data_IF_683419242479
#
_entry.id   IF_683419242479
#
_cell.length_a   1.000
_cell.length_b   1.000
_cell.length_c   1.000
_cell.angle_alpha   90.00
_cell.angle_beta   90.00
_cell.angle_gamma   90.00
#
_symmetry.space_group_name_H-M   'P 1'
#
loop_
_entity.id
_entity.type
_entity.pdbx_description
1 polymer ?
#
# COMPACT_ATOMS: atom_id res chain seq x y z
N UNK A 1 -11.04 -35.84 -21.08
CA UNK A 1 -10.77 -34.33 -20.00
C UNK A 1 -12.15 -34.36 -19.59
N UNK A 2 -13.23 -34.16 -20.56
CA UNK A 2 -14.69 -33.50 -19.91
C UNK A 2 -15.41 -35.09 -18.92
N UNK A 3 -15.30 -36.30 -19.26
CA UNK A 3 -15.50 -36.91 -18.53
C UNK A 3 -15.18 -37.48 -17.23
N UNK A 4 -13.68 -36.99 -16.74
CA UNK A 4 -13.01 -37.01 -16.09
C UNK A 4 -13.72 -35.98 -14.71
N UNK A 5 -13.48 -34.79 -15.45
CA UNK A 5 -14.29 -33.20 -14.39
C UNK A 5 -15.87 -33.87 -14.18
N UNK A 6 -16.57 -34.52 -14.99
CA UNK A 6 -18.00 -35.33 -14.66
C UNK A 6 -18.05 -36.07 -13.33
N UNK A 7 -16.90 -37.08 -13.53
CA UNK A 7 -16.77 -38.22 -12.05
C UNK A 7 -16.50 -37.46 -11.34
N UNK A 8 -15.72 -36.50 -11.34
CA UNK A 8 -14.93 -35.57 -10.19
C UNK A 8 -16.24 -34.52 -9.15
N UNK A 9 -17.16 -34.43 -9.91
CA UNK A 9 -18.36 -33.68 -9.05
C UNK A 9 -19.22 -34.87 -8.53
N UNK A 10 -18.69 -36.42 -8.03
CA UNK A 10 -19.77 -36.85 -7.29
C UNK A 10 -19.03 -37.24 -6.19
N UNK A 11 -18.18 -36.74 -5.77
CA UNK A 11 -17.34 -36.44 -4.20
C UNK A 11 -16.69 -35.48 -3.18
N UNK A 12 -17.48 -34.14 -3.76
CA UNK A 12 -16.91 -33.12 -2.48
C UNK A 12 -15.38 -33.19 -1.69
N UNK A 13 -14.54 -33.84 -2.74
CA UNK A 13 -13.39 -34.05 -2.02
C UNK A 13 -12.60 -33.18 -2.41
N UNK A 14 -12.44 -32.02 -3.06
CA UNK A 14 -12.21 -30.70 -3.28
C UNK A 14 -11.83 -29.78 -1.80
N UNK A 15 -10.71 -28.80 -2.18
CA UNK A 15 -10.51 -28.47 -0.58
C UNK A 15 -10.09 -27.02 -1.69
N UNK A 16 -9.82 -25.84 -1.03
CA UNK A 16 -9.44 -24.72 -1.81
C UNK A 16 -8.38 -24.42 -0.84
N UNK A 17 -7.34 -24.10 -0.98
CA UNK A 17 -5.87 -23.84 -0.29
C UNK A 17 -5.28 -22.68 -0.38
N UNK A 18 -5.51 -21.45 0.12
CA UNK A 18 -5.06 -20.39 -0.23
C UNK A 18 -3.67 -19.84 0.73
N UNK A 19 -2.45 -19.28 -0.11
CA UNK A 19 -1.14 -18.42 0.34
C UNK A 19 -1.42 -17.66 -0.03
N UNK A 20 -1.27 -16.82 0.96
CA UNK A 20 -1.60 -15.06 1.04
C UNK A 20 0.18 -15.04 1.62
N UNK A 21 1.33 -14.21 0.63
CA UNK A 21 2.18 -14.01 0.58
C UNK A 21 1.89 -12.14 0.89
N UNK A 22 2.41 -11.55 1.82
CA UNK A 22 2.47 -10.12 1.92
C UNK A 22 3.59 -9.41 1.53
N UNK A 23 3.81 -7.79 1.55
CA UNK A 23 4.98 -7.28 0.89
C UNK A 23 6.14 -7.51 1.74
N UNK A 24 6.43 -7.58 2.78
CA UNK A 24 7.34 -8.22 4.06
C UNK A 24 7.20 -9.74 4.18
N UNK A 25 6.93 -10.61 3.20
CA UNK A 25 7.35 -12.24 3.15
C UNK A 25 6.96 -12.49 4.01
N UNK A 26 5.73 -12.10 5.48
CA UNK A 26 4.53 -12.80 5.78
C UNK A 26 4.24 -13.60 5.05
N UNK A 27 3.96 -14.59 5.54
CA UNK A 27 3.10 -16.10 4.98
C UNK A 27 1.80 -16.52 5.78
N UNK A 28 0.52 -16.73 5.29
CA UNK A 28 -0.34 -17.27 5.81
C UNK A 28 -0.96 -18.44 5.16
N UNK A 29 -1.55 -19.46 5.52
CA UNK A 29 -1.75 -20.33 4.77
C UNK A 29 -3.05 -21.24 5.37
N UNK A 30 -4.06 -20.98 4.40
CA UNK A 30 -5.41 -21.46 4.82
C UNK A 30 -5.92 -22.45 3.99
N UNK A 31 -7.08 -22.89 4.89
CA UNK A 31 -8.01 -23.85 3.88
C UNK A 31 -9.40 -23.87 4.24
N UNK A 32 -10.61 -23.96 3.10
CA UNK A 32 -11.76 -23.83 3.47
C UNK A 32 -12.55 -25.69 4.03
N UNK A 33 -11.15 -26.70 4.32
CA UNK A 33 -11.90 -27.20 4.34
C UNK A 33 -11.60 -27.80 6.26
N UNK A 34 -12.45 -28.56 7.27
CA UNK A 34 -12.47 -28.55 8.26
C UNK A 34 -11.45 -29.02 8.98
N UNK A 35 -10.64 -29.42 8.08
CA UNK A 35 -9.04 -30.29 8.89
C UNK A 35 -7.88 -29.96 8.05
N UNK A 36 -6.57 -29.54 8.72
CA UNK A 36 -5.19 -29.71 8.45
C UNK A 36 -5.22 -30.20 6.82
N UNK A 37 -5.16 -29.61 5.73
CA UNK A 37 -4.70 -30.16 4.68
C UNK A 37 -3.28 -29.68 4.29
N UNK A 38 -1.80 -30.53 3.81
CA UNK A 38 -1.05 -30.60 3.98
C UNK A 38 -1.14 -30.62 2.13
N UNK A 39 -0.14 -29.88 1.80
CA UNK A 39 -0.14 -29.36 0.03
C UNK A 39 1.38 -28.52 -0.16
N UNK A 40 2.14 -29.95 -0.94
CA UNK A 40 4.12 -29.25 -1.21
C UNK A 40 4.25 -29.05 -0.29
N UNK A 41 4.48 -29.56 1.03
CA UNK A 41 5.52 -29.50 2.38
C UNK A 41 4.31 -27.85 3.43
N UNK A 42 3.53 -27.38 2.89
CA UNK A 42 2.95 -26.67 3.70
C UNK A 42 1.52 -27.21 4.18
N UNK A 43 1.49 -27.01 5.70
CA UNK A 43 -0.15 -27.47 6.30
C UNK A 43 -0.50 -25.99 6.51
N UNK A 44 -2.01 -25.97 5.33
CA UNK A 44 -3.09 -25.35 5.15
C UNK A 44 -3.50 -25.53 6.61
N UNK A 45 -4.01 -24.19 7.68
CA UNK A 45 -4.91 -24.43 8.86
C UNK A 45 -6.56 -23.87 8.08
N UNK A 46 -7.20 -25.12 8.68
CA UNK A 46 -9.06 -24.75 8.53
C UNK A 46 -8.99 -22.72 9.13
N UNK A 47 -9.70 -22.33 8.44
CA UNK A 47 -10.22 -21.17 9.11
C UNK A 47 -11.61 -21.09 8.87
N UNK A 48 -12.44 -20.43 9.52
CA UNK A 48 -13.52 -19.84 8.79
C UNK A 48 -13.48 -18.98 8.12
N UNK A 49 -13.31 -18.81 7.07
CA UNK A 49 -13.43 -18.24 5.53
C UNK A 49 -14.96 -18.44 5.56
N UNK A 50 -15.66 -17.37 5.32
CA UNK A 50 -16.93 -17.30 4.87
C UNK A 50 -17.41 -17.53 3.92
N UNK A 51 -16.67 -17.71 2.74
CA UNK A 51 -16.93 -17.97 1.36
C UNK A 51 -16.06 -17.32 0.69
N UNK A 52 -15.57 -18.03 -0.43
CA UNK A 52 -14.89 -17.31 -1.67
C UNK A 52 -16.11 -17.06 -2.51
N UNK A 53 -16.68 -16.30 -3.21
CA UNK A 53 -17.19 -15.68 -4.34
C UNK A 53 -16.99 -16.37 -4.81
N UNK A 54 -17.98 -16.68 -6.24
CA UNK A 54 -18.11 -17.37 -7.19
C UNK A 54 -16.54 -16.58 -8.29
N UNK A 55 -15.78 -16.95 -9.15
CA UNK A 55 -15.03 -16.32 -10.26
C UNK A 55 -16.12 -15.12 -11.29
N UNK A 56 -16.12 -14.26 -11.34
CA UNK A 56 -16.62 -13.53 -12.15
C UNK A 56 -15.83 -13.15 -13.40
N UNK A 57 -16.01 -14.34 -14.30
CA UNK A 57 -15.06 -14.07 -15.66
C UNK A 57 -16.09 -13.62 -16.90
N UNK A 58 -15.82 -12.02 -16.67
CA UNK A 58 -16.42 -10.88 -17.31
C UNK A 58 -15.08 -10.87 -18.95
N UNK A 59 -15.19 -11.38 -19.67
CA UNK A 59 -15.17 -11.35 -20.88
C UNK A 59 -13.21 -11.48 -21.24
N UNK A 60 -12.74 -11.62 -22.47
CA UNK A 60 -11.51 -12.33 -22.73
C UNK A 60 -10.14 -11.50 -21.69
N UNK A 61 -10.59 -10.49 -21.50
CA UNK A 61 -9.33 -9.39 -20.72
C UNK A 61 -10.07 -8.89 -19.69
N UNK A 62 -10.98 -9.31 -19.15
CA UNK A 62 -11.72 -9.00 -17.56
C UNK A 62 -11.45 -9.99 -16.95
N UNK A 63 -10.02 -10.04 -16.18
CA UNK A 63 -10.55 -11.26 -15.09
C UNK A 63 -11.41 -11.03 -13.96
N UNK A 64 -12.22 -11.61 -13.25
CA UNK A 64 -13.46 -10.79 -12.71
C UNK A 64 -12.61 -10.94 -11.15
N UNK A 65 -13.19 -9.74 -10.32
CA UNK A 65 -12.65 -9.65 -8.96
C UNK A 65 -13.55 -10.67 -7.87
N UNK A 66 -12.96 -11.49 -7.37
CA UNK A 66 -13.19 -12.52 -5.73
C UNK A 66 -13.09 -11.94 -4.87
N UNK A 67 -13.80 -12.23 -4.03
CA UNK A 67 -13.87 -12.13 -2.55
C UNK A 67 -13.39 -12.83 -1.81
N UNK A 68 -12.76 -12.75 -0.95
CA UNK A 68 -11.98 -13.65 0.08
C UNK A 68 -12.90 -12.70 1.39
N UNK A 69 -13.66 -13.67 2.44
CA UNK A 69 -14.44 -13.56 3.39
C UNK A 69 -14.19 -14.02 4.87
N UNK A 70 -13.68 -13.59 5.35
CA UNK A 70 -13.14 -13.81 6.80
C UNK A 70 -13.78 -13.38 8.05
N UNK A 71 -12.83 -13.98 9.26
CA UNK A 71 -13.39 -13.59 10.45
C UNK A 71 -12.08 -13.53 11.43
N UNK A 72 -12.01 -11.70 11.75
CA UNK A 72 -10.76 -11.46 13.09
C UNK A 72 -10.80 -12.37 13.98
N UNK A 73 -9.88 -13.46 14.02
CA UNK A 73 -9.44 -14.33 15.39
C UNK A 73 -8.61 -13.47 16.26
N UNK A 74 -7.58 -12.92 16.02
CA UNK A 74 -6.93 -12.11 16.99
C UNK A 74 -5.50 -12.24 17.29
N UNK A 75 -5.64 -13.31 16.52
CA UNK A 75 -4.29 -14.59 16.27
C UNK A 75 -3.76 -14.66 14.89
N UNK A 76 -4.13 -15.03 14.41
CA UNK A 76 -3.31 -15.28 12.74
C UNK A 76 -4.03 -13.95 11.74
N UNK A 77 -5.75 -13.34 11.99
CA UNK A 77 -5.57 -11.85 11.21
C UNK A 77 -6.18 -11.24 12.39
N UNK A 78 -5.16 -10.04 13.16
CA UNK A 78 -5.44 -9.47 14.03
C UNK A 78 -5.71 -8.11 13.34
N UNK A 79 -7.18 -7.01 14.08
CA UNK A 79 -7.68 -5.80 13.68
C UNK A 79 -6.62 -4.92 13.36
N UNK A 80 -5.26 -4.81 14.20
CA UNK A 80 -4.12 -3.65 13.69
C UNK A 80 -3.78 -3.96 12.49
N UNK A 81 -3.30 -5.72 12.25
CA UNK A 81 -2.61 -5.96 10.94
C UNK A 81 -3.74 -5.01 9.69
N UNK A 82 -4.90 -5.40 9.76
CA UNK A 82 -5.92 -4.77 8.97
C UNK A 82 -5.72 -3.55 8.74
N UNK A 83 -6.12 -2.54 9.54
CA UNK A 83 -5.88 -1.16 9.83
C UNK A 83 -4.29 -0.96 9.14
N UNK A 84 -3.54 -1.41 9.49
CA UNK A 84 -2.01 -1.16 8.78
C UNK A 84 -2.13 -1.48 7.71
N UNK A 85 -3.32 -1.98 7.02
CA UNK A 85 -3.14 -2.30 5.68
C UNK A 85 -2.22 -3.54 5.55
N UNK A 86 -1.75 -4.29 6.20
CA UNK A 86 -0.56 -5.16 5.64
C UNK A 86 -0.80 -6.07 4.70
N UNK A 87 -1.80 -6.57 4.49
CA UNK A 87 -2.37 -8.07 3.81
C UNK A 87 -2.67 -7.17 1.85
N UNK A 88 -2.64 -5.49 1.91
CA UNK A 88 -3.24 -5.00 0.93
C UNK A 88 -1.83 -5.27 0.05
N UNK A 89 -1.78 -5.10 -1.00
CA UNK A 89 -0.80 -5.65 -2.28
C UNK A 89 -0.48 -7.52 -2.38
N UNK A 90 -0.45 -7.72 -1.24
CA UNK A 90 -0.69 -9.29 -1.21
C UNK A 90 -0.83 -9.86 -1.78
N UNK A 91 0.41 -11.29 -2.37
CA UNK A 91 -0.14 -12.39 -3.60
C UNK A 91 -0.44 -13.34 -2.61
N UNK A 92 -1.53 -13.56 -3.25
CA UNK A 92 -2.60 -14.80 -2.96
C UNK A 92 -2.18 -16.01 -4.16
N UNK A 93 -2.06 -16.92 -4.04
CA UNK A 93 -2.03 -18.60 -4.75
C UNK A 93 -2.93 -18.95 -3.99
N UNK A 94 -4.26 -18.92 -5.17
CA UNK A 94 -5.43 -19.93 -4.90
C UNK A 94 -5.39 -21.34 -5.26
N UNK A 95 -5.52 -22.07 -4.98
CA UNK A 95 -5.10 -23.74 -5.32
C UNK A 95 -6.68 -24.38 -5.10
N UNK A 96 -7.09 -25.50 -5.60
CA UNK A 96 -8.27 -26.45 -5.68
C UNK A 96 -7.38 -28.03 -5.15
N UNK A 97 -7.49 -28.59 -4.53
CA UNK A 97 -6.77 -29.68 -4.44
C UNK A 97 -7.88 -30.78 -3.85
N UNK A 98 -7.47 -31.95 -4.08
CA UNK A 98 -8.29 -33.34 -2.89
C UNK A 98 -7.27 -33.50 -2.19
N UNK A 99 -8.33 -33.09 -1.04
CA UNK A 99 -7.79 -33.04 -0.04
C UNK A 99 -7.49 -34.41 0.57
N UNK A 100 -8.27 -35.85 -0.01
CA UNK A 100 -7.95 -37.03 0.21
C UNK A 100 -6.63 -37.82 -0.38
N UNK A 101 -5.98 -36.92 -1.34
CA UNK A 101 -5.21 -37.32 -2.13
C UNK A 101 -4.17 -35.58 -2.40
N UNK A 102 -3.41 -35.16 -1.55
CA UNK A 102 -2.57 -33.37 -1.60
C UNK A 102 -2.53 -33.15 -2.75
N UNK A 103 -1.51 -34.36 -3.23
CA UNK A 103 -0.81 -34.59 -4.31
C UNK A 103 -1.80 -34.09 -5.79
N UNK A 104 -2.58 -34.17 -5.54
CA UNK A 104 -3.58 -34.24 -6.57
C UNK A 104 -4.21 -32.19 -6.06
N UNK A 105 -3.42 -31.53 -7.51
CA UNK A 105 -3.63 -30.09 -7.89
C UNK A 105 -4.68 -29.87 -8.75
N UNK A 106 -5.81 -29.53 -9.03
CA UNK A 106 -6.66 -29.24 -10.09
C UNK A 106 -6.28 -27.88 -10.60
N UNK A 107 -5.93 -26.87 -9.65
CA UNK A 107 -6.22 -25.82 -10.62
C UNK A 107 -5.02 -24.63 -9.67
N UNK A 108 -4.63 -23.80 -10.17
CA UNK A 108 -3.84 -22.68 -9.43
C UNK A 108 -4.25 -21.62 -10.07
N UNK A 109 -4.56 -20.42 -9.20
CA UNK A 109 -4.29 -19.16 -9.78
C UNK A 109 -3.31 -17.91 -8.57
N UNK A 110 -3.12 -17.31 -9.47
CA UNK A 110 -2.33 -16.17 -8.50
C UNK A 110 -3.21 -14.88 -9.12
N UNK A 111 -3.66 -14.38 -7.81
CA UNK A 111 -4.21 -13.13 -7.34
C UNK A 111 -3.54 -12.04 -6.75
N UNK A 112 -4.22 -11.28 -6.51
CA UNK A 112 -3.41 -9.96 -5.72
C UNK A 112 -4.71 -9.03 -4.61
N UNK A 113 -4.43 -8.74 -3.69
CA UNK A 113 -5.34 -8.43 -2.86
C UNK A 113 -5.29 -7.06 -2.98
N UNK A 114 -6.45 -6.35 -3.70
CA UNK A 114 -6.18 -4.45 -3.86
C UNK A 114 -7.35 -4.07 -2.73
N UNK A 115 -8.44 -4.40 -1.66
CA UNK A 115 -8.72 -3.73 -1.45
C UNK A 115 -9.08 -4.64 0.01
N UNK A 116 -9.00 -4.13 1.24
CA UNK A 116 -9.70 -4.86 2.27
C UNK A 116 -10.89 -3.97 3.52
N UNK A 117 -11.73 -4.58 3.73
CA UNK A 117 -12.79 -3.37 4.37
C UNK A 117 -13.26 -4.57 5.56
N UNK A 118 -12.87 -3.65 6.21
CA UNK A 118 -13.39 -4.65 7.59
C UNK A 118 -14.32 -4.14 8.74
N UNK A 119 -14.88 -4.49 9.59
CA UNK A 119 -16.26 -4.60 10.27
C UNK A 119 -16.33 -5.39 12.10
N UNK A 120 -15.94 -5.09 12.65
CA UNK A 120 -15.66 -5.40 14.19
C UNK A 120 -14.98 -6.83 14.31
N UNK A 121 -15.82 -7.59 13.37
CA UNK A 121 -15.17 -9.01 13.41
C UNK A 121 -15.14 -9.78 12.24
N UNK A 122 -15.26 -9.08 10.89
CA UNK A 122 -15.70 -9.66 9.99
C UNK A 122 -14.73 -8.96 9.03
N UNK A 123 -13.75 -9.30 8.14
CA UNK A 123 -13.47 -8.89 6.92
C UNK A 123 -13.85 -9.45 5.45
N UNK A 124 -13.82 -8.28 4.33
CA UNK A 124 -13.95 -8.67 2.82
C UNK A 124 -12.60 -8.28 2.66
N UNK A 125 -11.61 -8.85 1.60
CA UNK A 125 -10.65 -8.90 1.14
C UNK A 125 -11.15 -9.24 -0.65
N UNK A 126 -11.24 -8.22 -1.26
CA UNK A 126 -11.19 -8.09 -2.41
C UNK A 126 -9.70 -8.40 -3.71
N UNK A 127 -9.81 -9.73 -4.09
CA UNK A 127 -8.68 -10.22 -5.15
C UNK A 127 -9.01 -9.44 -6.19
N UNK A 128 -8.10 -9.23 -7.22
CA UNK A 128 -8.28 -9.22 -8.64
C UNK A 128 -6.47 -10.23 -9.34
N UNK A 129 -6.87 -10.17 -10.81
CA UNK A 129 -6.22 -11.04 -11.47
C UNK A 129 -4.93 -10.89 -11.19
N UNK A 130 -3.44 -10.81 -11.80
CA UNK A 130 -2.45 -10.29 -11.41
C UNK A 130 -2.80 -9.73 -13.23
N UNK A 131 -3.13 -10.12 -14.34
CA UNK A 131 -3.37 -10.02 -15.40
C UNK A 131 -3.82 -8.59 -15.69
N UNK A 132 -4.97 -8.37 -14.72
CA UNK A 132 -5.68 -6.90 -14.39
C UNK A 132 -4.95 -5.70 -14.17
N UNK A 133 -4.11 -6.37 -13.39
CA UNK A 133 -3.06 -5.60 -12.68
C UNK A 133 -1.95 -4.99 -13.28
N UNK A 134 -1.91 -5.55 -14.55
CA UNK A 134 -1.11 -5.30 -16.07
C UNK A 134 -2.09 -4.65 -16.30
N UNK A 135 -2.96 -4.30 -16.91
CA UNK A 135 -3.93 -3.57 -17.56
C UNK A 135 -4.19 -2.17 -17.01
N UNK A 136 -3.92 -2.09 -15.77
CA UNK A 136 -3.69 -1.08 -14.91
C UNK A 136 -2.48 0.08 -15.82
N UNK A 137 -3.24 1.20 -16.35
CA UNK A 137 -1.77 2.58 -16.92
C UNK A 137 -0.79 2.85 -15.58
N UNK A 138 0.34 1.41 -15.53
CA UNK A 138 1.52 1.99 -15.42
C UNK A 138 1.89 3.36 -15.74
N UNK A 139 1.74 4.40 -15.16
CA UNK A 139 1.80 5.72 -15.51
C UNK A 139 3.27 5.53 -14.98
N UNK A 140 3.84 5.56 -16.46
CA UNK A 140 5.09 5.34 -16.43
C UNK A 140 5.72 4.95 -18.20
N UNK A 141 6.12 6.27 -18.84
CA UNK A 141 6.84 5.99 -20.10
C UNK A 141 6.26 5.59 -21.33
N UNK A 142 5.26 4.76 -21.01
CA UNK A 142 4.45 4.54 -22.37
C UNK A 142 2.61 4.74 -22.22
N UNK A 143 2.82 6.03 -22.93
CA UNK A 143 1.35 6.12 -22.65
C UNK A 143 0.96 7.46 -21.30
N UNK A 144 2.03 7.77 -20.53
CA UNK A 144 1.68 8.68 -19.66
C UNK A 144 0.94 10.31 -20.41
N UNK A 145 -0.48 10.94 -19.37
CA UNK A 145 -0.33 11.89 -19.66
C UNK A 145 0.27 12.99 -19.99
N UNK A 146 1.08 13.72 -20.69
CA UNK A 146 1.21 15.31 -20.49
C UNK A 146 1.00 15.58 -19.60
N UNK A 147 1.21 16.28 -17.96
CA UNK A 147 0.91 17.00 -17.18
C UNK A 147 1.74 17.88 -16.40
N UNK A 148 1.10 19.21 -16.12
CA UNK A 148 2.35 19.98 -15.87
C UNK A 148 2.89 19.80 -14.63
N UNK A 149 1.95 19.01 -13.52
CA UNK A 149 2.52 17.66 -12.68
C UNK A 149 3.96 17.47 -12.72
N UNK A 150 5.08 17.00 -12.14
CA UNK A 150 6.01 15.52 -12.06
C UNK A 150 5.14 14.36 -11.67
N UNK A 151 5.26 13.32 -12.43
CA UNK A 151 4.69 12.19 -11.89
C UNK A 151 5.64 11.25 -11.48
N UNK A 152 6.80 11.98 -11.04
CA UNK A 152 7.77 11.47 -10.55
C UNK A 152 8.09 11.39 -8.86
N UNK A 153 8.36 9.83 -8.18
CA UNK A 153 8.67 10.29 -7.24
C UNK A 153 9.62 10.64 -6.72
N UNK A 154 9.66 11.54 -5.23
CA UNK A 154 10.57 12.24 -5.00
C UNK A 154 11.79 11.33 -4.38
N UNK A 155 12.87 11.76 -5.16
CA UNK A 155 14.66 10.62 -5.08
C UNK A 155 14.58 9.47 -5.97
N UNK A 156 13.59 9.18 -6.24
CA UNK A 156 13.37 7.91 -6.95
C UNK A 156 14.36 7.90 -8.24
N UNK A 157 14.29 6.95 -8.63
CA UNK A 157 14.95 6.49 -9.96
C UNK A 157 15.28 7.35 -11.16
N UNK A 158 14.09 8.39 -11.52
CA UNK A 158 13.70 9.48 -12.17
C UNK A 158 13.96 10.83 -12.26
N UNK A 159 13.38 11.19 -10.88
CA UNK A 159 13.72 11.79 -9.80
C UNK A 159 14.78 12.69 -9.62
N UNK A 160 15.47 11.25 -9.08
CA UNK A 160 16.57 11.57 -8.66
C UNK A 160 17.28 12.80 -7.90
N UNK A 161 16.37 13.67 -6.95
CA UNK A 161 16.55 14.74 -6.22
C UNK A 161 17.49 13.94 -4.86
N UNK A 162 18.22 14.63 -4.51
CA UNK A 162 18.95 14.28 -3.41
C UNK A 162 18.03 14.79 -2.42
N UNK A 163 17.72 14.61 -1.49
CA UNK A 163 16.92 14.54 -0.31
C UNK A 163 17.84 14.51 1.31
N UNK A 164 18.58 13.15 1.12
CA UNK A 164 19.56 12.62 1.83
C UNK A 164 20.49 13.94 3.00
N UNK A 165 20.41 15.33 2.60
CA UNK A 165 20.76 16.06 3.53
C UNK A 165 19.54 16.84 4.14
N UNK A 166 18.22 17.05 3.55
CA UNK A 166 17.17 16.99 4.03
C UNK A 166 15.91 16.06 5.09
N UNK A 167 16.48 14.98 4.85
CA UNK A 167 15.66 13.83 5.66
C UNK A 167 16.67 13.94 6.77
N UNK A 168 15.56 13.70 7.93
CA UNK A 168 16.09 14.02 9.25
C UNK A 168 16.30 12.09 9.33
N UNK A 169 17.36 12.09 9.35
CA UNK A 169 17.66 10.47 9.52
C UNK A 169 17.95 10.25 10.83
N UNK A 170 18.62 11.10 11.68
CA UNK A 170 18.82 10.67 13.13
C UNK A 170 17.45 11.24 13.62
N UNK A 171 17.40 9.94 14.38
CA UNK A 171 15.41 9.52 14.73
C UNK A 171 14.84 10.58 15.10
N UNK A 172 14.17 11.59 14.76
CA UNK A 172 13.65 12.52 15.43
C UNK A 172 12.55 11.91 16.58
N UNK A 173 12.84 12.79 17.67
CA UNK A 173 12.18 12.20 19.05
C UNK A 173 11.30 13.04 19.27
N UNK A 174 10.02 11.94 19.49
CA UNK A 174 8.95 12.51 19.86
C UNK A 174 9.19 13.70 21.35
N UNK A 175 8.78 15.06 21.25
CA UNK A 175 8.94 15.92 22.64
C UNK A 175 7.64 15.18 23.20
N UNK A 176 5.84 15.84 22.53
CA UNK A 176 5.00 16.29 22.57
C UNK A 176 4.21 15.61 21.62
N UNK A 177 2.85 14.42 22.61
CA UNK A 177 1.86 14.54 21.79
C UNK A 177 0.70 15.45 21.70
N UNK A 178 0.59 16.09 20.97
CA UNK A 178 -1.41 16.66 21.35
C UNK A 178 -2.19 15.74 21.60
N UNK A 179 -3.51 15.98 21.71
CA UNK A 179 -4.64 15.06 22.60
C UNK A 179 -5.15 15.13 21.20
N UNK A 180 -5.11 15.07 19.93
CA UNK A 180 -5.14 14.61 19.08
C UNK A 180 -4.26 13.24 17.72
N UNK A 181 -4.18 11.75 17.86
CA UNK A 181 -3.24 11.25 16.79
C UNK A 181 -3.07 11.44 15.74
N UNK A 182 -3.04 13.05 15.48
CA UNK A 182 -2.76 13.63 13.70
C UNK A 182 -2.10 14.55 14.12
N UNK A 183 -1.29 14.97 15.21
CA UNK A 183 -0.22 16.38 15.81
C UNK A 183 1.00 15.48 16.18
N UNK A 184 2.02 15.52 15.60
CA UNK A 184 3.19 15.23 16.47
C UNK A 184 4.22 16.25 16.45
N UNK A 185 4.95 16.53 17.89
CA UNK A 185 6.48 17.84 17.87
C UNK A 185 7.17 16.78 18.16
N UNK A 186 8.30 17.02 17.67
CA UNK A 186 9.53 16.58 17.97
C UNK A 186 10.30 18.02 18.86
N UNK A 187 11.63 16.78 19.36
CA UNK A 187 12.52 17.90 20.11
C UNK A 187 13.11 18.17 19.32
N UNK A 188 13.52 19.21 20.09
CA UNK A 188 14.17 20.32 19.17
C UNK A 188 15.75 19.60 18.79
N UNK A 189 16.45 19.47 19.63
CA UNK A 189 17.68 18.89 19.67
C UNK A 189 17.88 17.59 18.59
N UNK A 190 16.70 16.69 18.18
CA UNK A 190 16.57 16.02 17.38
C UNK A 190 16.37 16.12 16.30
N UNK A 191 15.28 17.11 15.78
CA UNK A 191 14.63 17.89 14.54
C UNK A 191 15.43 18.96 14.39
N UNK A 192 16.41 18.52 13.60
CA UNK A 192 17.44 19.45 13.19
C UNK A 192 17.80 19.70 11.98
N UNK A 193 17.01 20.48 10.94
CA UNK A 193 16.95 20.86 10.01
C UNK A 193 17.68 21.74 9.28
N UNK A 194 18.41 21.73 8.09
CA UNK A 194 19.37 22.43 7.51
C UNK A 194 18.87 23.95 6.84
N UNK A 195 19.68 24.88 7.12
CA UNK A 195 18.97 25.99 7.02
C UNK A 195 17.80 26.16 6.19
N UNK A 196 17.99 25.67 4.65
CA UNK A 196 16.75 25.91 3.52
C UNK A 196 15.99 25.24 4.02
N UNK A 197 15.88 24.05 5.01
CA UNK A 197 14.59 23.14 5.51
C UNK A 197 14.20 24.37 6.74
N UNK A 198 14.55 25.42 7.09
CA UNK A 198 14.02 25.97 8.76
C UNK A 198 13.19 27.29 7.96
N UNK A 199 11.93 26.42 7.28
CA UNK A 199 10.85 27.11 7.18
C UNK A 199 9.52 26.36 7.04
N UNK A 200 7.95 26.87 7.81
CA UNK A 200 7.32 26.36 7.46
C UNK A 200 6.67 25.59 6.08
N UNK A 201 6.13 24.65 6.54
CA UNK A 201 5.71 23.46 5.34
C UNK A 201 6.41 23.13 4.69
N UNK A 202 8.11 22.95 4.53
CA UNK A 202 8.72 22.43 4.16
C UNK A 202 9.05 21.41 4.23
N UNK A 203 8.31 20.23 5.27
CA UNK A 203 7.88 19.04 5.10
C UNK A 203 6.90 18.41 5.07
N UNK A 204 5.50 19.56 4.26
CA UNK A 204 4.58 19.33 3.52
C UNK A 204 4.82 18.53 2.20
N UNK A 205 3.38 17.60 2.74
CA UNK A 205 3.36 16.38 1.56
C UNK A 205 4.82 15.74 1.68
N UNK A 206 5.66 15.59 2.40
CA UNK A 206 6.41 14.51 2.69
C UNK A 206 5.36 13.55 3.84
N UNK A 207 6.67 12.75 4.62
CA UNK A 207 6.33 11.43 5.65
C UNK A 207 7.26 11.25 6.57
N UNK A 208 6.33 10.44 7.25
CA UNK A 208 6.99 10.21 8.63
C UNK A 208 7.16 8.62 8.85
N UNK A 209 8.11 8.00 8.47
CA UNK A 209 8.49 7.03 9.20
C UNK A 209 8.59 6.24 10.50
N UNK A 210 7.61 5.90 10.85
CA UNK A 210 8.37 5.53 12.58
C UNK A 210 9.24 4.06 12.92
N UNK A 211 10.24 3.97 13.72
CA UNK A 211 11.12 3.70 13.76
C UNK A 211 11.19 2.50 15.44
N UNK A 212 10.59 3.62 15.81
CA UNK A 212 10.43 2.38 17.05
C UNK A 212 8.93 2.70 17.94
N UNK A 213 8.52 2.62 19.15
CA UNK A 213 6.85 2.37 19.32
C UNK A 213 6.39 1.56 18.87
N UNK A 214 4.39 1.82 19.30
CA UNK A 214 3.02 1.35 18.90
C UNK A 214 3.65 1.16 17.28
N UNK A 215 3.70 2.42 16.70
CA UNK A 215 3.61 2.12 15.18
C UNK A 215 4.49 2.36 14.14
N UNK A 216 5.98 1.20 14.93
CA UNK A 216 6.76 0.89 14.01
C UNK A 216 6.50 0.39 12.47
N UNK A 217 7.30 1.33 11.94
CA UNK A 217 7.19 0.49 10.30
C UNK A 217 5.61 1.47 9.73
N UNK A 218 5.17 2.17 10.34
CA UNK A 218 4.06 2.67 9.70
C UNK A 218 4.54 4.17 8.86
N UNK A 219 3.67 4.59 7.78
CA UNK A 219 4.42 5.58 7.27
C UNK A 219 2.94 6.24 7.41
N UNK A 220 3.18 7.84 8.12
CA UNK A 220 2.50 8.74 7.48
C UNK A 220 2.76 9.95 7.08
N UNK A 221 1.80 10.22 6.29
CA UNK A 221 1.71 11.41 5.20
C UNK A 221 1.80 13.08 6.27
N UNK A 222 2.51 14.11 5.87
CA UNK A 222 2.45 15.27 6.09
C UNK A 222 1.87 15.95 5.69
N UNK A 223 0.64 16.85 6.10
CA UNK A 223 -0.44 17.50 5.68
C UNK A 223 0.12 19.06 5.67
N UNK A 224 0.86 19.45 7.26
CA UNK A 224 1.56 20.55 7.58
C UNK A 224 2.63 20.78 8.25
N UNK A 225 3.59 21.23 8.44
CA UNK A 225 4.74 21.74 9.09
C UNK A 225 4.91 22.52 9.64
N UNK A 226 5.24 23.17 10.82
CA UNK A 226 5.49 24.29 11.42
C UNK A 226 7.00 24.50 12.27
N UNK A 227 7.57 25.05 11.64
CA UNK A 227 9.21 25.21 12.14
C UNK A 227 9.36 25.41 13.43
N UNK A 228 8.57 26.09 13.81
CA UNK A 228 8.96 27.29 15.14
C UNK A 228 8.44 26.23 16.20
N UNK A 229 7.52 25.16 15.97
CA UNK A 229 7.31 24.40 17.60
C UNK A 229 8.09 23.00 16.95
N UNK A 230 8.29 22.70 15.45
CA UNK A 230 8.59 21.27 15.32
C UNK A 230 7.68 20.54 15.37
N UNK A 231 6.65 20.87 14.95
CA UNK A 231 5.10 20.34 14.63
C UNK A 231 4.69 19.37 12.90
N UNK A 232 4.46 18.85 13.30
CA UNK A 232 3.82 18.18 12.18
C UNK A 232 2.23 17.75 12.14
N UNK A 233 1.67 17.92 10.88
CA UNK A 233 0.40 17.82 11.10
C UNK A 233 -0.37 16.38 10.34
N UNK A 234 -0.66 15.40 10.30
CA UNK A 234 -0.82 14.14 9.47
C UNK A 234 -1.99 13.99 8.92
N UNK A 235 -1.95 13.73 7.60
CA UNK A 235 -3.40 13.52 6.81
C UNK A 235 -3.85 12.45 7.42
N UNK A 236 -3.57 11.47 8.14
CA UNK A 236 -4.16 10.27 8.93
C UNK A 236 -3.97 9.91 10.08
N UNK A 237 -4.83 10.04 10.75
CA UNK A 237 -4.51 9.32 12.38
C UNK A 237 -3.61 8.53 12.63
N UNK A 238 -2.39 8.23 13.01
CA UNK A 238 -1.94 7.00 13.60
C UNK A 238 -2.60 5.94 14.11
N UNK A 239 -2.60 4.45 13.83
CA UNK A 239 -3.31 3.27 13.99
C UNK A 239 -2.92 3.76 15.64
N UNK A 240 -2.07 3.60 16.47
CA UNK A 240 -2.00 3.41 17.82
C UNK A 240 -1.17 4.82 18.59
N UNK A 241 -1.24 5.36 19.68
CA UNK A 241 -1.72 6.21 20.47
C UNK A 241 0.14 6.51 20.12
N UNK A 242 0.61 7.95 19.97
CA UNK A 242 2.18 8.00 19.81
C UNK A 242 2.92 8.26 20.98
N UNK A 243 4.10 7.66 21.27
CA UNK A 243 4.81 7.85 22.99
C UNK A 243 5.47 9.13 22.85
N UNK A 244 5.52 9.60 23.87
CA UNK A 244 6.75 10.88 24.62
C UNK A 244 8.00 9.97 24.24
N UNK A 245 9.17 9.98 23.32
CA UNK A 245 10.69 9.20 23.11
C UNK A 245 10.39 8.09 21.95
N UNK A 246 8.83 7.89 21.54
CA UNK A 246 9.22 7.43 20.14
C UNK A 246 10.06 8.04 19.00
N UNK A 247 10.99 7.11 17.95
CA UNK A 247 11.37 7.57 17.18
C UNK A 247 11.07 7.90 15.39
N UNK A 248 11.31 8.55 15.03
CA UNK A 248 10.71 8.72 13.45
C UNK A 248 11.84 8.94 12.56
N UNK A 249 11.95 8.67 11.54
CA UNK A 249 12.31 9.42 10.01
C UNK A 249 11.56 10.12 9.50
N UNK A 250 11.79 11.71 9.01
CA UNK A 250 11.23 12.55 8.43
C UNK A 250 11.53 12.84 7.31
N UNK A 251 10.65 12.92 6.21
CA UNK A 251 11.14 13.01 5.14
C UNK A 251 10.69 13.92 4.04
N UNK A 252 11.39 14.99 3.54
CA UNK A 252 10.58 15.80 2.81
C UNK A 252 9.69 15.84 1.88
N UNK A 253 8.79 16.93 0.90
CA UNK A 253 7.71 16.25 0.46
C UNK A 253 8.09 16.93 -0.87
N UNK A 254 6.90 16.82 -1.79
CA UNK A 254 7.51 17.42 -2.98
C UNK A 254 5.35 17.41 -3.64
N UNK A 255 5.00 18.47 -4.17
CA UNK A 255 3.94 18.67 -4.71
C UNK A 255 3.95 19.00 -6.16
N UNK A 256 5.04 18.30 -6.72
CA UNK A 256 5.19 17.94 -8.27
C UNK A 256 5.06 19.45 -9.07
N UNK A 257 5.20 20.48 -8.40
CA UNK A 257 5.06 21.79 -9.36
C UNK A 257 6.47 21.88 -9.59
N UNK A 258 6.66 22.59 -11.37
CA UNK A 258 8.01 22.91 -11.22
C UNK A 258 8.60 24.04 -10.99
N UNK A 259 8.11 25.29 -9.55
CA UNK A 259 8.88 25.89 -8.76
C UNK A 259 9.41 25.01 -8.14
N UNK A 260 8.39 24.28 -6.63
CA UNK A 260 9.20 23.40 -5.89
C UNK A 260 10.35 22.11 -6.34
N UNK A 261 10.34 21.80 -7.60
CA UNK A 261 11.36 21.06 -8.26
C UNK A 261 12.73 22.22 -8.23
N UNK A 262 12.28 23.22 -8.71
CA UNK A 262 13.61 24.01 -9.19
C UNK A 262 14.11 24.90 -7.73
N UNK A 263 13.19 25.35 -6.85
CA UNK A 263 13.53 26.52 -5.58
C UNK A 263 14.08 25.40 -4.76
N UNK A 264 13.15 24.64 -4.40
CA UNK A 264 13.36 23.71 -3.04
C UNK A 264 14.27 22.05 -3.34
N UNK A 265 14.32 21.78 -4.42
CA UNK A 265 15.01 20.46 -4.67
C UNK A 265 16.64 20.97 -5.75
N UNK A 266 16.85 22.44 -6.24
CA UNK A 266 17.44 22.25 -7.36
C UNK A 266 17.65 21.23 -8.21
N UNK A 267 16.26 20.72 -8.93
CA UNK A 267 16.65 19.39 -9.77
C UNK A 267 15.48 19.75 -11.32
N UNK A 268 15.79 20.54 -11.79
CA UNK A 268 14.66 20.80 -13.10
C UNK A 268 15.34 19.99 -14.00
N UNK A 269 16.30 19.52 -14.23
CA UNK A 269 16.93 18.55 -15.25
C UNK A 269 16.05 17.56 -15.32
N UNK A 270 16.08 16.92 -14.05
CA UNK A 270 14.92 15.59 -13.84
C UNK A 270 13.64 15.77 -13.61
N UNK A 271 13.04 16.87 -14.41
CA UNK A 271 11.40 17.57 -13.28
C UNK A 271 10.45 16.66 -14.85
N UNK A 272 9.69 15.95 -14.36
CA UNK A 272 8.72 14.86 -15.29
C UNK A 272 7.56 15.36 -15.90
N UNK A 273 7.41 16.48 -15.44
CA UNK A 273 6.14 17.45 -15.83
C UNK A 273 6.31 18.46 -17.22
N UNK A 274 5.45 19.14 -17.48
CA UNK A 274 5.41 19.35 -18.91
C UNK A 274 5.10 21.17 -18.51
N UNK A 275 6.10 22.06 -17.81
CA UNK A 275 6.24 23.35 -17.70
C UNK A 275 5.13 24.18 -19.03
N UNK A 276 6.12 24.02 -20.08
CA UNK A 276 4.24 24.34 -21.12
C UNK A 276 3.52 24.13 -21.63
N UNK A 277 2.74 23.35 -21.21
CA UNK A 277 1.44 22.64 -21.29
C UNK A 277 0.35 23.31 -21.49
N UNK A 278 0.02 23.77 -22.15
CA UNK A 278 -1.15 25.12 -22.49
C UNK A 278 -2.79 24.42 -21.51
N UNK A 279 -2.98 25.11 -20.28
CA UNK A 279 -4.27 24.72 -19.47
C UNK A 279 -5.77 24.63 -20.64
N UNK A 280 -6.52 24.14 -19.70
CA UNK A 280 -7.86 24.18 -21.14
C UNK A 280 -8.29 25.55 -20.89
N UNK A 281 -7.80 26.69 -20.35
CA UNK A 281 -8.20 27.66 -20.33
C UNK A 281 -7.51 28.76 -21.74
N UNK A 282 -6.22 28.24 -21.76
CA UNK A 282 -5.75 29.04 -23.13
C UNK A 282 -5.68 27.90 -24.19
N UNK A 283 -6.11 26.86 -24.28
CA UNK A 283 -6.76 26.26 -25.60
C UNK A 283 -7.94 26.88 -26.06
N UNK A 284 -8.82 27.58 -25.14
CA UNK A 284 -10.25 28.37 -25.67
C UNK A 284 -10.10 29.63 -25.73
N UNK A 285 -8.80 30.37 -25.54
CA UNK A 285 -8.90 31.57 -26.08
C UNK A 285 -8.72 31.52 -27.45
N UNK A 286 -9.22 32.30 -28.55
CA UNK A 286 -9.40 32.38 -29.76
C UNK A 286 -7.89 33.52 -29.90
N UNK A 287 -6.78 33.13 -30.47
CA UNK A 287 -5.88 34.57 -30.69
C UNK A 287 -7.11 35.37 -32.21
N UNK A 288 -6.38 36.39 -31.09
CA UNK A 288 -7.07 37.62 -31.87
C UNK A 288 -6.08 38.00 -32.18
N UNK A 289 -5.90 37.84 -33.81
CA UNK A 289 -4.57 38.94 -34.44
C UNK A 289 -5.48 40.42 -34.82
#
# INVERSE_FOLDING_TARGET
>A
MAEDLLRYNRGKQLAHCLRVVALDDSVLLFTDHDRKVMVEQNTYLPIVLGSLSADRREGALRSGDQDVRGIIDGQTITLPQLKQQKWRGASVFLMVVDWCRPAIIYSRHRRVITRIVFDGSNFVGTMESVTQSLGRPTGGRFGGHFSQECQYELGGVYCKADISSTTITTPAIVATVPDSLMTVRFTTSSFAPPAAAQVDDYYRDGSIVWETGNNVGQVSAIIGFDYSTRECRLLNPTLQPMLVGDQATVKPGCDGLFDTCKIKFDNVTNFGGSDLEPTASNIRRPVIE
#
